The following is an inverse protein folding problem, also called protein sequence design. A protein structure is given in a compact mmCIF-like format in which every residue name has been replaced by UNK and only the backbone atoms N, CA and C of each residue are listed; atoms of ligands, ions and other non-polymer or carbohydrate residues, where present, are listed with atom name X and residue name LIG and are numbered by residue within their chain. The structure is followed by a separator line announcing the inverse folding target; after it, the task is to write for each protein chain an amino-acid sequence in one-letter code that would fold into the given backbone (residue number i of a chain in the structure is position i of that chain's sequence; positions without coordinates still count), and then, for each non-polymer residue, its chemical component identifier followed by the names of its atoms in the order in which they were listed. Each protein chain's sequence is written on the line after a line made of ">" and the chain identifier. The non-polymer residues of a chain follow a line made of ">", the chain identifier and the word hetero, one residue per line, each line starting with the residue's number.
data_IF_729391265594
#
_entry.id   IF_729391265594
#
_cell.length_a   1.000
_cell.length_b   1.000
_cell.length_c   1.000
_cell.angle_alpha   90.00
_cell.angle_beta   90.00
_cell.angle_gamma   90.00
#
_symmetry.space_group_name_H-M   'P 1'
#
loop_
_entity.id
_entity.type
_entity.pdbx_description
1 polymer ?
#
# COMPACT_ATOMS: atom_id res chain seq x y z
N UNK A 1 10.62 -2.19 -23.70
CA UNK A 1 11.80 -2.33 -23.45
C UNK A 1 12.29 -4.17 -23.24
N UNK A 2 11.69 -4.27 -22.19
CA UNK A 2 11.64 -5.77 -21.35
C UNK A 2 11.34 -6.39 -22.77
N UNK A 3 10.63 -6.32 -22.89
CA UNK A 3 10.07 -7.41 -24.24
C UNK A 3 11.11 -7.63 -25.89
N UNK A 4 11.27 -6.37 -25.95
CA UNK A 4 12.73 -6.33 -26.94
C UNK A 4 13.91 -7.05 -26.37
N UNK A 5 14.49 -6.68 -24.91
CA UNK A 5 15.22 -7.70 -24.52
C UNK A 5 15.37 -8.78 -24.22
N UNK A 6 14.09 -9.28 -23.97
CA UNK A 6 13.87 -10.85 -24.02
C UNK A 6 13.99 -11.39 -25.52
N UNK A 7 13.48 -10.81 -26.88
CA UNK A 7 14.08 -11.00 -28.07
C UNK A 7 12.59 -12.59 -28.48
N UNK A 8 12.94 -13.80 -28.98
CA UNK A 8 12.31 -14.43 -28.91
C UNK A 8 11.98 -15.23 -27.60
N UNK A 9 12.13 -14.78 -26.27
CA UNK A 9 12.10 -15.93 -25.29
C UNK A 9 10.52 -15.02 -24.78
N UNK A 10 10.07 -13.95 -25.69
CA UNK A 10 9.30 -13.60 -25.09
C UNK A 10 7.73 -13.93 -25.53
N UNK A 11 8.11 -15.10 -26.15
CA UNK A 11 7.01 -16.45 -26.60
C UNK A 11 6.99 -17.34 -25.62
N UNK A 12 7.23 -17.65 -24.60
CA UNK A 12 7.71 -18.23 -23.63
C UNK A 12 6.81 -17.64 -22.36
N UNK A 13 6.27 -16.21 -22.83
CA UNK A 13 5.57 -15.81 -21.46
C UNK A 13 4.13 -16.28 -21.37
N UNK A 14 4.12 -16.95 -20.45
CA UNK A 14 2.54 -17.57 -20.37
C UNK A 14 1.58 -16.61 -19.36
N UNK A 15 1.87 -15.51 -18.93
CA UNK A 15 0.48 -14.73 -18.32
C UNK A 15 1.41 -13.03 -18.07
N UNK A 16 0.54 -12.14 -17.95
CA UNK A 16 0.59 -10.82 -17.40
C UNK A 16 -0.02 -10.79 -16.26
N UNK A 17 0.63 -10.32 -15.12
CA UNK A 17 -0.15 -10.03 -13.92
C UNK A 17 0.42 -8.74 -13.51
N UNK A 18 -1.29 -8.25 -13.06
CA UNK A 18 -1.18 -6.42 -13.05
C UNK A 18 -0.61 -5.91 -11.62
N UNK A 19 0.01 -5.42 -11.14
CA UNK A 19 -0.03 -4.93 -9.33
C UNK A 19 0.36 -3.61 -9.63
N UNK A 20 -0.07 -2.67 -8.88
CA UNK A 20 -0.12 -0.97 -8.50
C UNK A 20 -0.13 -0.30 -7.00
N UNK A 21 0.26 0.42 -6.99
CA UNK A 21 0.00 1.43 -5.86
C UNK A 21 -2.18 1.44 -5.94
N UNK A 22 -2.40 1.61 -4.74
CA UNK A 22 -3.72 1.77 -4.82
C UNK A 22 -4.43 3.35 -4.61
N UNK A 23 -5.80 3.71 -4.70
CA UNK A 23 -6.40 4.78 -4.63
C UNK A 23 -5.77 5.89 -5.81
N UNK A 24 -5.44 5.68 -6.55
CA UNK A 24 -5.47 6.44 -8.19
C UNK A 24 -6.61 6.70 -8.65
N UNK A 25 -7.35 7.25 -9.17
CA UNK A 25 -8.71 7.82 -9.30
C UNK A 25 -9.03 8.56 -10.97
N UNK A 26 -9.35 7.88 -11.93
CA UNK A 26 -9.50 8.78 -13.05
C UNK A 26 -10.66 9.07 -13.85
N UNK A 27 -11.63 9.76 -14.19
CA UNK A 27 -12.94 9.67 -14.32
C UNK A 27 -12.68 9.03 -16.12
N UNK A 28 -13.22 8.63 -16.64
CA UNK A 28 -13.38 8.19 -18.48
C UNK A 28 -14.85 8.82 -18.97
N UNK A 29 -14.97 9.03 -19.74
CA UNK A 29 -15.90 8.81 -20.90
C UNK A 29 -16.67 8.04 -21.24
N UNK A 30 -17.86 8.27 -21.85
CA UNK A 30 -18.53 7.03 -22.44
C UNK A 30 -17.89 6.23 -23.47
N UNK A 31 -16.77 6.88 -23.84
CA UNK A 31 -15.83 5.81 -25.18
C UNK A 31 -14.93 5.69 -24.25
N UNK A 32 -14.31 5.54 -23.10
CA UNK A 32 -12.99 5.39 -22.34
C UNK A 32 -12.36 5.76 -22.37
N UNK A 33 -12.21 7.44 -22.70
CA UNK A 33 -11.05 8.32 -23.30
C UNK A 33 -11.02 9.02 -21.43
N UNK A 34 -9.99 9.42 -21.07
CA UNK A 34 -9.36 10.35 -19.66
C UNK A 34 -10.09 11.57 -20.13
N UNK A 35 -10.67 12.19 -18.82
CA UNK A 35 -11.81 13.40 -19.33
C UNK A 35 -10.37 14.45 -18.03
N UNK A 36 -9.57 13.91 -17.54
CA UNK A 36 -8.66 14.77 -17.28
C UNK A 36 -7.33 13.61 -16.81
N UNK A 37 -6.57 14.28 -15.66
CA UNK A 37 -5.08 13.30 -15.36
C UNK A 37 -5.84 13.34 -13.78
N UNK A 38 -4.78 11.87 -13.19
CA UNK A 38 -4.91 11.15 -12.33
C UNK A 38 -4.82 12.30 -10.83
N UNK A 39 -6.06 11.75 -9.89
CA UNK A 39 -5.42 11.94 -8.79
C UNK A 39 -5.23 11.00 -8.26
N UNK A 40 -4.03 11.33 -7.79
CA UNK A 40 -3.16 9.94 -7.07
C UNK A 40 -3.03 9.71 -5.40
N UNK A 41 -2.91 9.03 -5.15
CA UNK A 41 -2.62 8.57 -3.61
C UNK A 41 -2.12 9.77 -2.23
N UNK A 42 -1.02 9.95 -2.90
CA UNK A 42 -0.60 11.09 -2.17
C UNK A 42 -1.04 12.85 -2.16
N UNK A 43 -2.46 12.70 -2.68
CA UNK A 43 -3.15 13.89 -3.05
C UNK A 43 -4.21 13.71 -2.15
N UNK A 44 -3.70 14.95 -1.10
CA UNK A 44 -5.16 14.82 0.48
C UNK A 44 -5.66 16.35 0.35
N UNK A 45 -6.33 16.08 -0.93
CA UNK A 45 -7.26 16.98 -1.49
C UNK A 45 -9.05 17.08 -0.71
N UNK A 46 -9.36 17.68 -0.19
CA UNK A 46 -10.73 17.42 0.75
C UNK A 46 -11.85 18.18 0.25
N UNK A 47 -13.00 17.70 0.74
CA UNK A 47 -14.44 18.36 0.15
C UNK A 47 -15.21 18.01 1.39
N UNK A 48 -14.82 19.37 2.31
CA UNK A 48 -15.54 19.55 3.23
C UNK A 48 -17.38 19.43 3.32
N UNK A 49 -17.44 20.42 1.66
CA UNK A 49 -18.76 20.37 1.63
C UNK A 49 -19.49 18.94 1.19
N UNK A 50 -19.18 17.67 1.22
CA UNK A 50 -19.81 16.55 0.74
C UNK A 50 -20.15 16.18 2.20
N UNK A 51 -19.49 16.40 3.32
CA UNK A 51 -20.00 16.04 4.42
C UNK A 51 -21.45 16.73 4.38
N UNK A 52 -21.55 18.15 4.80
CA UNK A 52 -22.88 19.03 4.95
C UNK A 52 -23.68 18.90 3.96
N UNK A 53 -23.50 18.24 2.71
CA UNK A 53 -24.58 17.75 2.25
C UNK A 53 -25.16 16.34 2.25
N UNK A 54 -24.23 15.19 2.62
CA UNK A 54 -24.98 13.76 3.47
C UNK A 54 -25.54 14.14 5.09
N UNK A 55 -25.09 14.84 5.43
CA UNK A 55 -25.64 15.64 6.81
C UNK A 55 -27.18 16.58 6.88
N UNK A 56 -27.16 16.92 5.38
CA UNK A 56 -28.32 17.88 5.46
C UNK A 56 -29.57 16.54 4.27
N UNK A 57 -29.06 15.79 3.33
CA UNK A 57 -29.91 14.75 3.04
C UNK A 57 -30.27 13.66 4.24
N UNK A 58 -29.76 13.10 5.41
CA UNK A 58 -29.82 12.58 6.50
C UNK A 58 -31.17 12.17 6.69
N UNK A 59 -31.75 11.33 6.45
CA UNK A 59 -33.16 10.97 6.90
C UNK A 59 -33.29 10.41 8.06
N UNK A 60 -34.31 9.97 8.57
CA UNK A 60 -34.37 9.52 10.26
C UNK A 60 -33.53 8.37 10.41
N UNK A 61 -33.73 7.60 8.97
CA UNK A 61 -32.98 5.98 9.25
C UNK A 61 -31.49 6.23 9.49
N UNK A 62 -30.61 7.96 9.07
CA UNK A 62 -29.39 7.63 9.25
C UNK A 62 -28.93 8.49 10.88
N UNK A 63 -29.93 9.11 10.93
CA UNK A 63 -30.03 9.51 12.62
C UNK A 63 -29.58 8.62 13.16
N UNK A 64 -29.72 7.16 13.10
CA UNK A 64 -29.64 6.10 14.08
C UNK A 64 -28.25 5.60 14.07
N UNK A 65 -27.74 6.31 13.32
CA UNK A 65 -26.10 5.36 12.57
C UNK A 65 -25.28 6.10 14.02
N UNK A 66 -24.28 4.99 14.98
CA UNK A 66 -23.31 5.44 15.97
C UNK A 66 -22.83 6.63 15.27
N UNK A 67 -22.23 7.59 16.57
CA UNK A 67 -21.31 8.23 16.42
C UNK A 67 -19.91 7.77 15.63
N UNK A 68 -19.51 6.60 16.02
CA UNK A 68 -18.41 6.24 15.55
C UNK A 68 -18.60 5.98 13.66
N UNK A 69 -19.98 5.02 13.46
CA UNK A 69 -19.91 4.84 12.09
C UNK A 69 -20.37 6.39 10.94
N UNK A 70 -20.82 7.42 11.88
CA UNK A 70 -21.14 9.04 11.23
C UNK A 70 -19.61 9.15 11.18
N UNK A 71 -18.69 9.20 11.86
CA UNK A 71 -17.38 10.04 11.77
C UNK A 71 -17.22 8.69 10.58
N UNK A 72 -16.75 7.87 10.30
CA UNK A 72 -16.54 6.56 9.57
C UNK A 72 -16.92 7.65 7.44
N UNK A 73 -18.10 7.69 7.84
CA UNK A 73 -19.12 7.97 7.05
C UNK A 73 -18.46 9.82 6.12
N UNK A 74 -18.69 10.43 7.63
CA UNK A 74 -17.70 11.82 6.80
C UNK A 74 -16.29 11.75 6.77
N UNK A 75 -15.64 11.13 7.14
CA UNK A 75 -13.94 11.06 6.68
C UNK A 75 -13.99 10.38 5.31
N UNK A 76 -14.79 9.28 5.37
CA UNK A 76 -15.17 8.68 3.66
C UNK A 76 -15.34 9.70 2.51
N UNK A 77 -16.52 10.42 2.97
CA UNK A 77 -16.81 11.48 2.37
C UNK A 77 -16.30 12.61 1.62
N UNK A 78 -15.56 13.84 2.77
CA UNK A 78 -14.41 14.23 2.74
C UNK A 78 -13.49 13.99 1.94
N UNK A 79 -12.83 12.54 2.10
CA UNK A 79 -11.45 12.08 1.16
C UNK A 79 -11.91 11.39 0.18
N UNK A 80 -13.15 11.37 -0.06
CA UNK A 80 -13.55 10.66 -1.59
C UNK A 80 -13.07 11.66 -2.72
N UNK A 81 -12.18 11.31 -3.68
CA UNK A 81 -11.64 11.79 -4.69
C UNK A 81 -12.80 11.71 -6.01
N UNK A 82 -14.16 11.22 -5.81
CA UNK A 82 -15.66 11.40 -6.84
C UNK A 82 -15.85 12.69 -5.90
N UNK A 83 -15.88 13.31 -4.72
CA UNK A 83 -16.53 14.29 -4.16
C UNK A 83 -15.61 15.66 -4.69
N UNK A 84 -14.52 15.39 -4.74
CA UNK A 84 -14.04 16.54 -5.46
C UNK A 84 -13.75 16.56 -6.73
N UNK A 85 -14.01 15.68 -7.33
CA UNK A 85 -14.53 15.88 -8.92
C UNK A 85 -15.54 16.50 -8.86
N UNK A 86 -17.23 15.94 -8.23
CA UNK A 86 -18.02 16.50 -7.94
C UNK A 86 -18.12 17.69 -8.05
N UNK A 87 -17.62 18.52 -6.70
CA UNK A 87 -18.00 19.77 -6.47
C UNK A 87 -16.62 20.85 -6.72
N UNK A 88 -15.56 20.47 -7.34
CA UNK A 88 -14.59 20.90 -7.94
C UNK A 88 -14.37 21.18 -9.64
N UNK A 89 -14.76 20.01 -9.84
CA UNK A 89 -15.12 19.85 -11.54
C UNK A 89 -16.38 19.32 -11.98
N UNK A 90 -17.30 20.28 -11.70
CA UNK A 90 -18.77 19.41 -12.02
C UNK A 90 -18.85 19.09 -13.88
N UNK A 91 -18.41 19.68 -14.67
CA UNK A 91 -18.67 19.25 -15.78
C UNK A 91 -17.79 18.36 -15.91
N UNK A 92 -16.78 18.02 -15.62
CA UNK A 92 -15.64 16.57 -15.66
C UNK A 92 -17.07 15.13 -15.66
N UNK A 93 -17.22 15.69 -13.90
CA UNK A 93 -17.99 14.47 -13.17
C UNK A 93 -19.42 14.35 -13.71
N UNK A 94 -20.01 15.28 -14.49
CA UNK A 94 -20.99 14.75 -15.07
C UNK A 94 -21.12 14.55 -16.69
N UNK A 95 -19.80 14.59 -17.33
CA UNK A 95 -19.27 13.60 -18.04
C UNK A 95 -18.83 12.72 -17.97
N UNK A 96 -18.66 11.94 -17.25
CA UNK A 96 -18.07 10.74 -15.89
C UNK A 96 -18.65 9.92 -16.45
N UNK A 97 -18.82 8.76 -17.52
CA UNK A 97 -19.55 7.38 -17.44
C UNK A 97 -18.99 6.33 -16.12
N UNK A 98 -17.33 6.66 -16.33
CA UNK A 98 -16.78 5.37 -15.54
C UNK A 98 -16.06 6.48 -14.36
N UNK A 99 -15.25 5.68 -13.31
CA UNK A 99 -13.88 5.96 -12.88
C UNK A 99 -13.57 4.98 -12.69
N UNK A 100 -12.32 4.44 -12.60
CA UNK A 100 -11.47 3.95 -12.31
C UNK A 100 -9.91 3.87 -11.83
N UNK A 101 -9.44 3.08 -11.21
CA UNK A 101 -8.36 3.20 -10.62
C UNK A 101 -6.99 2.53 -11.60
N UNK A 102 -5.93 2.98 -11.67
CA UNK A 102 -4.71 2.75 -12.43
C UNK A 102 -4.53 1.45 -12.92
N UNK A 103 -4.69 0.17 -11.76
CA UNK A 103 -4.94 -0.90 -12.40
C UNK A 103 -5.97 -1.86 -13.12
N UNK A 104 -7.24 -0.93 -12.81
CA UNK A 104 -8.51 -0.88 -13.85
C UNK A 104 -8.11 -0.13 -15.13
N UNK A 105 -7.85 0.79 -15.41
CA UNK A 105 -7.04 1.28 -16.36
C UNK A 105 -6.10 0.66 -17.15
N UNK A 106 -5.24 0.04 -16.42
CA UNK A 106 -4.19 -0.88 -17.46
C UNK A 106 -4.79 -2.39 -17.82
N UNK A 107 -6.02 -2.80 -16.91
CA UNK A 107 -6.52 -3.75 -17.52
C UNK A 107 -7.13 -3.25 -18.90
N UNK A 108 -7.94 -2.14 -18.65
CA UNK A 108 -9.03 -1.64 -19.78
C UNK A 108 -7.83 -1.38 -21.24
N UNK A 109 -6.91 -0.79 -21.03
CA UNK A 109 -5.97 -0.80 -22.36
C UNK A 109 -5.05 -2.37 -22.31
N UNK A 110 -4.96 -3.00 -21.81
CA UNK A 110 -4.64 -4.60 -22.04
C UNK A 110 -5.49 -5.06 -22.81
N UNK A 111 -6.36 -5.16 -22.42
CA UNK A 111 -7.95 -6.17 -22.74
C UNK A 111 -8.97 -6.02 -23.57
N UNK A 112 -9.07 -4.36 -23.05
CA UNK A 112 -10.48 -3.74 -23.46
C UNK A 112 -11.58 -4.12 -22.72
N UNK A 113 -11.01 -4.89 -21.34
CA UNK A 113 -12.12 -4.56 -20.41
C UNK A 113 -12.76 -3.80 -19.42
N UNK A 114 -13.85 -3.10 -19.05
CA UNK A 114 -13.80 -2.44 -17.52
C UNK A 114 -14.13 -3.15 -16.72
N UNK A 115 -12.58 -4.18 -16.27
CA UNK A 115 -12.59 -4.61 -15.19
C UNK A 115 -11.26 -4.35 -14.26
N UNK A 116 -11.23 -4.64 -12.75
CA UNK A 116 -10.20 -4.53 -11.87
C UNK A 116 -10.22 -5.82 -10.59
N UNK A 117 -8.96 -6.18 -10.42
CA UNK A 117 -8.54 -6.74 -9.30
C UNK A 117 -9.32 -6.17 -8.12
N UNK A 118 -10.00 -7.19 -7.38
CA UNK A 118 -11.13 -6.81 -6.16
C UNK A 118 -9.59 -6.84 -4.88
N UNK A 119 -8.54 -7.19 -4.82
CA UNK A 119 -7.06 -7.20 -4.34
C UNK A 119 -6.71 -5.45 -4.49
N UNK A 120 -7.08 -5.02 -5.54
CA UNK A 120 -6.55 -3.48 -6.06
C UNK A 120 -7.30 -2.04 -5.19
N UNK A 121 -8.68 -2.89 -4.95
CA UNK A 121 -9.91 -1.97 -4.31
C UNK A 121 -9.29 -1.41 -2.38
N UNK A 122 -9.52 -0.43 -2.22
CA UNK A 122 -9.22 0.49 -0.96
C UNK A 122 -10.35 0.80 -0.10
N UNK A 123 -10.55 1.37 1.22
CA UNK A 123 -11.73 2.02 1.39
C UNK A 123 -11.90 3.52 1.25
N UNK A 124 -10.96 3.83 0.28
CA UNK A 124 -11.41 5.20 -0.15
C UNK A 124 -12.43 4.99 -1.30
N UNK A 125 -12.88 3.68 -1.59
CA UNK A 125 -14.22 3.58 -2.61
C UNK A 125 -15.22 3.38 -2.07
N UNK A 126 -16.24 2.93 -2.37
CA UNK A 126 -17.23 2.75 -2.45
C UNK A 126 -17.59 0.84 -2.03
N UNK A 127 -16.21 0.37 -1.74
CA UNK A 127 -15.89 -0.78 -1.83
C UNK A 127 -15.95 -1.74 -0.11
N UNK A 128 -17.01 -2.51 -0.21
CA UNK A 128 -16.57 -3.54 1.05
C UNK A 128 -15.87 -4.48 1.08
N UNK A 129 -15.01 -3.69 2.37
CA UNK A 129 -13.61 -4.91 2.60
C UNK A 129 -13.61 -6.03 2.74
N UNK A 130 -14.55 -6.01 4.09
CA UNK A 130 -14.92 -7.92 4.78
C UNK A 130 -15.96 -8.64 3.33
N UNK A 131 -16.44 -7.90 2.50
CA UNK A 131 -17.38 -9.41 1.75
C UNK A 131 -16.45 -9.12 -0.04
N UNK A 132 -15.36 -8.40 0.17
CA UNK A 132 -14.59 -7.84 -1.01
C UNK A 132 -15.38 -7.93 -2.16
N UNK A 133 -16.18 -6.93 -2.00
CA UNK A 133 -17.26 -6.21 -3.41
C UNK A 133 -17.49 -4.85 -3.34
N UNK A 134 -18.06 -4.47 -4.29
CA UNK A 134 -19.06 -3.10 -4.11
C UNK A 134 -19.48 -3.31 -3.43
N UNK A 135 -20.57 -2.04 -2.45
CA UNK A 135 -21.29 -2.20 -1.08
C UNK A 135 -22.41 -2.39 -2.08
N UNK A 136 -23.73 -3.15 -1.57
CA UNK A 136 -24.78 -3.55 -1.76
C UNK A 136 -26.02 -2.84 -1.45
N UNK A 137 -25.71 -1.21 -1.26
CA UNK A 137 -26.56 -0.14 -1.01
C UNK A 137 -26.08 1.03 -1.72
N UNK A 138 -26.83 1.69 -2.27
CA UNK A 138 -26.81 2.60 -3.03
C UNK A 138 -26.45 4.24 -1.97
N UNK A 139 -26.88 4.11 -1.31
CA UNK A 139 -26.54 5.59 -0.27
C UNK A 139 -25.08 5.23 -0.06
N UNK A 140 -24.09 4.12 0.01
CA UNK A 140 -22.78 4.10 -0.21
C UNK A 140 -22.06 4.76 -1.15
N UNK A 141 -22.59 5.11 -2.16
CA UNK A 141 -22.08 5.69 -3.60
C UNK A 141 -22.56 6.97 -3.38
N UNK A 142 -23.63 7.38 -2.80
CA UNK A 142 -24.15 8.89 -2.83
C UNK A 142 -22.93 9.37 -1.43
N UNK A 143 -22.50 8.71 -0.47
CA UNK A 143 -21.34 9.07 0.44
C UNK A 143 -20.28 9.43 -0.10
N UNK A 144 -19.74 8.58 -1.48
CA UNK A 144 -18.26 8.57 -1.94
C UNK A 144 -18.80 9.70 -2.81
N UNK A 145 -19.90 10.12 -3.58
CA UNK A 145 -20.31 10.79 -4.54
C UNK A 145 -20.05 10.50 -6.04
N UNK A 146 -20.49 8.86 -6.18
CA UNK A 146 -20.50 8.06 -7.33
C UNK A 146 -21.74 7.59 -7.36
N UNK A 147 -22.38 6.48 -8.94
CA UNK A 147 -23.05 6.05 -9.08
C UNK A 147 -22.16 4.57 -9.09
N UNK A 148 -23.07 3.18 -8.79
CA UNK A 148 -22.65 2.23 -9.27
C UNK A 148 -22.26 1.48 -10.31
N UNK A 149 -23.34 2.35 -11.48
CA UNK A 149 -23.14 1.93 -12.94
C UNK A 149 -21.38 2.37 -13.09
N UNK A 150 -21.11 3.36 -12.60
CA UNK A 150 -19.45 4.17 -13.45
C UNK A 150 -18.48 3.02 -12.58
N UNK A 151 -18.40 2.29 -12.10
CA UNK A 151 -17.80 1.59 -11.21
C UNK A 151 -17.15 0.82 -12.08
N UNK A 152 -16.23 0.01 -12.05
CA UNK A 152 -15.47 -1.46 -12.85
C UNK A 152 -16.19 -2.61 -11.77
N UNK A 153 -15.89 -3.73 -13.36
CA UNK A 153 -16.34 -4.95 -12.37
C UNK A 153 -15.21 -5.56 -11.89
N UNK A 154 -15.90 -6.19 -10.49
CA UNK A 154 -14.85 -6.45 -9.78
C UNK A 154 -14.59 -8.19 -10.25
N UNK A 155 -12.92 -8.35 -10.43
CA UNK A 155 -12.33 -10.12 -10.86
C UNK A 155 -11.48 -10.41 -9.27
N UNK A 156 -11.71 -11.51 -8.70
CA UNK A 156 -10.89 -11.95 -7.87
C UNK A 156 -9.21 -12.18 -8.10
N UNK A 157 -8.72 -12.08 -6.87
CA UNK A 157 -7.02 -12.68 -7.08
C UNK A 157 -7.01 -13.68 -7.74
N UNK A 158 -6.24 -13.95 -8.99
CA UNK A 158 -5.99 -14.89 -8.83
C UNK A 158 -7.24 -15.38 -10.35
N UNK A 159 -7.65 -14.81 -10.30
CA UNK A 159 -8.81 -14.71 -11.62
C UNK A 159 -7.87 -14.09 -13.05
N UNK A 160 -8.62 -14.79 -14.21
CA UNK A 160 -8.09 -13.62 -15.28
C UNK A 160 -9.15 -12.51 -15.90
N UNK A 161 -8.28 -11.35 -15.65
CA UNK A 161 -9.22 -9.67 -16.16
C UNK A 161 -9.54 -9.71 -17.65
N UNK A 162 -9.00 -10.16 -18.48
CA UNK A 162 -8.87 -10.64 -19.86
C UNK A 162 -7.82 -11.29 -20.92
N UNK A 163 -7.26 -10.95 -21.92
CA UNK A 163 -6.14 -11.41 -22.47
C UNK A 163 -5.69 -10.34 -23.33
N UNK A 164 -4.72 -10.30 -23.69
CA UNK A 164 -3.78 -8.87 -24.23
C UNK A 164 -4.40 -8.87 -26.12
N UNK A 165 -5.28 -7.85 -26.18
CA UNK A 165 -5.58 -7.18 -27.35
C UNK A 165 -4.54 -7.25 -28.69
N UNK A 166 -4.84 -7.06 -30.15
CA UNK A 166 -4.07 -6.97 -30.97
C UNK A 166 -3.55 -5.67 -30.65
N UNK A 167 -3.79 -4.71 -30.43
CA UNK A 167 -3.59 -3.02 -30.42
C UNK A 167 -2.84 -3.41 -29.48
N UNK A 168 -3.22 -4.06 -27.87
CA UNK A 168 -2.24 -4.36 -27.05
C UNK A 168 -0.41 -4.69 -27.34
N UNK A 169 -0.87 -5.95 -28.30
CA UNK A 169 0.31 -6.69 -28.41
C UNK A 169 1.27 -5.92 -29.38
N UNK A 170 0.37 -5.13 -30.29
CA UNK A 170 1.41 -4.22 -31.30
C UNK A 170 2.07 -3.02 -30.46
N UNK A 171 1.30 -2.73 -29.46
CA UNK A 171 1.85 -1.47 -28.53
C UNK A 171 3.04 -1.86 -27.79
N UNK A 172 3.08 -3.24 -27.01
CA UNK A 172 3.72 -3.77 -25.79
C UNK A 172 4.58 -4.51 -26.28
N UNK A 173 4.81 -5.35 -27.45
CA UNK A 173 5.48 -6.56 -27.94
C UNK A 173 5.26 -7.62 -27.32
N UNK A 174 4.20 -7.74 -26.18
CA UNK A 174 3.70 -8.96 -25.86
C UNK A 174 3.06 -10.00 -26.87
N UNK A 175 2.67 -11.36 -26.50
CA UNK A 175 2.31 -11.96 -27.25
C UNK A 175 0.68 -11.76 -27.22
N UNK A 176 -0.53 -11.03 -28.59
CA UNK A 176 -1.79 -11.48 -28.28
C UNK A 176 -2.42 -12.50 -27.83
N UNK A 177 -3.43 -12.67 -26.71
CA UNK A 177 -4.13 -13.74 -26.42
C UNK A 177 -3.78 -14.02 -25.27
N UNK A 178 -2.53 -13.01 -24.86
CA UNK A 178 -1.38 -13.79 -23.27
C UNK A 178 -2.55 -13.11 -22.18
N UNK A 179 -2.72 -13.99 -21.25
CA UNK A 179 -3.96 -13.84 -20.00
C UNK A 179 -3.49 -12.50 -19.42
N UNK A 180 -4.23 -12.01 -18.97
CA UNK A 180 -4.18 -11.05 -18.00
C UNK A 180 -4.54 -11.69 -16.53
N UNK A 181 -3.65 -11.14 -15.13
CA UNK A 181 -4.17 -11.98 -14.13
C UNK A 181 -4.32 -11.09 -13.14
N UNK A 182 -5.53 -10.19 -12.76
CA UNK A 182 -5.97 -10.10 -11.64
C UNK A 182 -5.03 -10.38 -10.26
N UNK A 183 -4.57 -9.59 -9.27
CA UNK A 183 -3.78 -9.49 -8.67
C UNK A 183 -4.31 -8.31 -7.18
N UNK A 184 -3.35 -8.00 -6.07
CA UNK A 184 -3.32 -6.66 -5.28
C UNK A 184 -2.79 -5.61 -5.49
N UNK A 185 -2.93 -5.03 -4.47
CA UNK A 185 -1.89 -3.95 -4.61
C UNK A 185 -0.54 -4.00 -4.27
N UNK A 186 0.27 -3.10 -4.44
CA UNK A 186 1.94 -3.33 -3.88
C UNK A 186 2.06 -3.97 -2.97
N UNK A 187 1.53 -3.40 -1.89
CA UNK A 187 1.67 -4.19 -0.56
C UNK A 187 1.21 -5.64 -0.08
N UNK A 188 0.47 -5.87 -0.82
CA UNK A 188 -0.37 -7.32 -0.90
C UNK A 188 0.57 -8.41 -1.11
N UNK A 189 1.07 -7.91 -2.86
CA UNK A 189 1.57 -8.80 -3.24
C UNK A 189 3.21 -8.73 -3.18
N UNK A 190 3.59 -8.14 -2.30
CA UNK A 190 4.83 -7.68 -1.73
C UNK A 190 5.21 -8.74 -0.46
N UNK A 191 3.76 -8.65 -0.09
CA UNK A 191 3.89 -9.62 1.59
C UNK A 191 3.98 -10.73 0.75
N UNK A 192 2.93 -11.65 -0.27
CA UNK A 192 3.01 -12.68 -0.98
C UNK A 192 4.29 -13.09 -1.47
N UNK A 193 4.98 -12.25 -2.46
CA UNK A 193 6.22 -12.58 -2.71
C UNK A 193 7.51 -12.57 -1.86
N UNK A 194 7.30 -12.43 -0.70
CA UNK A 194 8.09 -12.25 0.46
C UNK A 194 7.64 -13.43 1.30
N UNK A 195 6.73 -14.78 1.15
CA UNK A 195 6.77 -15.78 1.69
C UNK A 195 5.78 -15.36 3.00
N UNK A 196 4.95 -14.04 3.18
CA UNK A 196 4.43 -14.29 4.51
C UNK A 196 3.18 -14.50 4.10
N UNK A 197 1.94 -15.18 4.04
CA UNK A 197 0.91 -15.96 3.84
C UNK A 197 -0.01 -15.90 4.83
N UNK A 198 0.60 -16.13 5.58
CA UNK A 198 -0.19 -16.37 7.24
C UNK A 198 -0.18 -15.46 8.14
N UNK A 199 -1.05 -15.19 9.56
CA UNK A 199 -0.92 -14.63 10.61
C UNK A 199 0.65 -14.87 11.59
N UNK A 200 0.78 -15.26 10.75
CA UNK A 200 2.58 -15.87 12.04
C UNK A 200 3.45 -15.14 11.16
N UNK A 201 3.52 -14.69 9.93
CA UNK A 201 4.58 -14.24 9.17
C UNK A 201 3.98 -12.55 9.23
N UNK A 202 4.90 -11.46 9.72
CA UNK A 202 4.33 -10.22 9.56
C UNK A 202 6.26 -9.66 7.93
N UNK A 203 5.94 -8.80 7.63
CA UNK A 203 6.57 -8.10 6.30
C UNK A 203 6.58 -6.43 6.82
N UNK A 204 7.67 -6.50 7.20
CA UNK A 204 8.38 -4.60 6.70
C UNK A 204 8.96 -4.70 5.91
N UNK A 205 8.40 -3.46 4.96
CA UNK A 205 9.60 -2.66 3.97
C UNK A 205 9.61 -1.45 4.30
N UNK A 206 11.03 -1.41 4.51
CA UNK A 206 12.05 -0.50 4.83
C UNK A 206 12.19 0.72 3.19
N UNK A 207 11.16 1.28 3.43
CA UNK A 207 11.98 2.20 2.05
C UNK A 207 11.46 3.65 2.09
N UNK A 208 11.03 4.26 1.34
CA UNK A 208 10.73 6.07 1.26
C UNK A 208 9.66 6.35 2.69
N UNK A 209 8.76 5.11 2.38
CA UNK A 209 8.12 4.75 3.62
C UNK A 209 8.29 3.49 4.22
N UNK A 210 8.01 4.04 5.25
CA UNK A 210 8.12 2.26 5.96
C UNK A 210 6.45 1.88 6.46
N UNK A 211 6.46 0.47 5.84
CA UNK A 211 5.19 -0.26 6.22
C UNK A 211 5.39 -1.43 7.49
N UNK A 212 4.55 -1.59 7.86
CA UNK A 212 4.31 -3.51 8.23
C UNK A 212 3.04 -3.87 7.76
N UNK A 213 3.45 -5.32 7.28
CA UNK A 213 1.95 -5.95 6.84
C UNK A 213 1.80 -7.51 7.74
N UNK A 214 1.13 -7.10 7.80
CA UNK A 214 0.43 -9.19 8.64
C UNK A 214 -1.14 -9.84 7.59
N UNK A 215 -0.41 -10.97 7.42
CA UNK A 215 -1.90 -11.58 6.16
C UNK A 215 -2.55 -12.34 7.06
N UNK A 216 -4.05 -11.56 7.11
CA UNK A 216 -5.22 -12.10 8.14
C UNK A 216 -6.10 -13.54 7.25
N UNK A 217 -6.50 -13.86 8.17
CA UNK A 217 -7.50 -15.06 7.42
C UNK A 217 -8.80 -14.38 7.69
N UNK A 218 -9.13 -13.65 8.37
CA UNK A 218 -10.51 -12.35 8.50
C UNK A 218 -10.31 -11.08 8.29
N UNK A 219 -10.84 -10.35 7.96
CA UNK A 219 -10.93 -9.05 8.54
C UNK A 219 -10.81 -8.38 9.57
N UNK A 220 -9.64 -7.31 9.97
CA UNK A 220 -9.53 -7.07 11.56
C UNK A 220 -9.42 -5.73 11.07
N UNK A 221 -10.69 -4.95 12.08
CA UNK A 221 -10.72 -3.66 11.84
C UNK A 221 -10.37 -2.97 13.47
N UNK A 222 -9.47 -1.60 13.37
CA UNK A 222 -9.60 -0.98 14.99
C UNK A 222 -10.55 0.46 14.56
N UNK A 223 -11.18 0.68 15.31
CA UNK A 223 -12.22 1.79 15.24
C UNK A 223 -11.33 3.03 16.04
N UNK A 224 -10.14 2.67 16.01
CA UNK A 224 -9.13 4.47 16.12
C UNK A 224 -8.37 4.32 14.89
N UNK A 225 -8.73 3.91 14.07
CA UNK A 225 -7.71 3.78 12.73
C UNK A 225 -6.18 3.68 12.54
N UNK A 226 -5.81 3.19 13.97
CA UNK A 226 -4.22 3.01 14.60
C UNK A 226 -3.95 2.33 13.28
N UNK A 227 -4.13 1.32 12.20
CA UNK A 227 -3.72 0.53 11.44
C UNK A 227 -5.16 0.16 10.17
N UNK A 228 -4.98 -0.01 8.92
CA UNK A 228 -5.80 -0.38 8.30
C UNK A 228 -5.67 -1.56 7.15
N UNK A 229 -7.10 -2.10 7.17
CA UNK A 229 -7.49 -3.38 6.44
C UNK A 229 -7.97 -3.32 4.99
N UNK A 230 -6.94 -4.38 4.17
CA UNK A 230 -7.30 -4.25 2.97
C UNK A 230 -7.35 -5.63 2.35
N UNK A 231 -8.22 -5.76 1.21
CA UNK A 231 -8.26 -7.13 0.63
C UNK A 231 -6.15 -7.77 0.47
N UNK A 232 -6.17 -9.02 1.34
CA UNK A 232 -5.38 -9.46 0.51
C UNK A 232 -4.79 -10.07 -0.74
N UNK A 233 -2.95 -10.57 -0.78
CA UNK A 233 -3.21 -10.84 -2.68
C UNK A 233 -3.86 -11.90 -2.85
N UNK A 234 -4.22 -12.97 -1.88
CA UNK A 234 -5.32 -14.29 -1.62
C UNK A 234 -6.40 -13.85 -1.41
N UNK A 235 -7.42 -14.68 -2.37
CA UNK A 235 -9.16 -14.42 -2.42
C UNK A 235 -9.66 -15.11 -0.63
N UNK A 236 -10.02 -14.20 0.09
CA UNK A 236 -10.61 -14.34 1.49
C UNK A 236 -9.18 -14.45 2.40
N UNK A 237 -8.54 -13.55 2.14
CA UNK A 237 -7.85 -12.94 2.93
C UNK A 237 -7.25 -11.35 2.97
N UNK A 238 -6.62 -11.39 4.16
CA UNK A 238 -6.90 -9.55 4.12
C UNK A 238 -5.11 -8.98 4.80
N UNK A 239 -4.97 -7.91 4.71
CA UNK A 239 -3.88 -7.78 5.33
C UNK A 239 -4.14 -6.49 6.14
N UNK A 240 -3.81 -6.86 7.13
CA UNK A 240 -3.35 -5.11 8.20
C UNK A 240 -2.45 -4.67 8.07
N UNK A 241 -2.20 -3.27 8.17
CA UNK A 241 -0.93 -2.44 7.09
C UNK A 241 -1.41 -1.44 8.60
N UNK A 242 0.10 -1.04 9.04
CA UNK A 242 0.52 -0.01 9.80
C UNK A 242 1.72 0.70 8.99
N UNK A 243 1.86 2.06 8.56
CA UNK A 243 3.35 2.43 8.15
C UNK A 243 3.55 3.93 8.49
N UNK A 244 4.51 4.17 8.43
CA UNK A 244 4.94 5.58 8.42
C UNK A 244 5.59 6.29 7.67
N UNK A 245 4.88 7.52 6.72
CA UNK A 245 4.65 8.43 5.67
C UNK A 245 6.10 8.30 5.28
N UNK A 246 7.24 8.76 6.28
CA UNK A 246 8.89 9.39 6.34
C UNK A 246 9.30 7.80 6.97
N UNK A 247 9.29 6.62 6.34
CA UNK A 247 10.24 6.01 7.11
C UNK A 247 11.78 5.69 6.61
N UNK A 248 12.57 5.29 5.68
CA UNK A 248 14.03 5.31 5.73
C UNK A 248 14.20 6.68 4.65
N UNK A 249 13.31 7.00 4.39
CA UNK A 249 13.68 8.65 3.79
C UNK A 249 13.85 9.69 4.92
N UNK A 250 13.75 9.48 6.47
CA UNK A 250 14.27 10.16 7.64
C UNK A 250 16.11 10.06 7.56
N UNK A 251 16.06 9.00 7.04
CA UNK A 251 17.72 8.86 6.79
C UNK A 251 18.80 9.50 5.82
N UNK A 252 17.69 9.89 4.45
CA UNK A 252 17.97 10.64 3.07
C UNK A 252 18.02 12.33 4.30
N UNK A 253 16.95 12.27 4.84
CA UNK A 253 16.94 13.86 5.67
C UNK A 253 17.61 14.17 6.19
N UNK A 254 18.32 12.77 7.23
CA UNK A 254 19.38 13.31 7.62
C UNK A 254 20.69 13.51 6.90
N UNK A 255 20.91 12.79 6.09
CA UNK A 255 22.12 13.30 4.91
C UNK A 255 22.01 14.58 4.73
N UNK A 256 20.88 15.39 4.05
CA UNK A 256 21.08 16.64 4.06
C UNK A 256 20.99 17.37 4.76
N UNK A 257 21.28 17.30 6.20
CA UNK A 257 21.57 18.20 7.53
C UNK A 257 22.92 17.94 7.51
N UNK A 258 23.17 16.86 6.84
CA UNK A 258 25.14 16.94 7.00
C UNK A 258 25.83 16.67 5.22
N UNK A 259 24.93 17.31 4.74
CA UNK A 259 25.23 16.77 2.96
C UNK A 259 26.58 17.74 2.90
N UNK A 260 27.32 19.02 3.63
CA UNK A 260 28.74 19.42 3.44
C UNK A 260 29.36 18.61 4.28
N UNK A 261 29.43 17.21 4.60
CA UNK A 261 30.67 16.47 5.36
C UNK A 261 30.75 15.09 4.38
N UNK A 262 30.13 15.17 3.46
CA UNK A 262 30.07 13.91 2.69
C UNK A 262 30.62 14.25 1.28
N UNK A 263 31.24 13.38 0.34
CA UNK A 263 30.96 13.72 -0.78
C UNK A 263 29.70 12.85 -1.56
N UNK A 264 29.38 11.60 -0.86
CA UNK A 264 28.16 10.95 -1.31
C UNK A 264 27.22 10.75 -0.49
N UNK A 265 25.89 10.08 -0.96
CA UNK A 265 24.79 8.96 -0.13
C UNK A 265 25.75 8.32 0.89
N UNK A 266 26.01 7.40 0.04
CA UNK A 266 26.67 6.19 -0.21
C UNK A 266 27.89 6.26 0.91
N UNK A 267 28.49 7.21 0.91
CA UNK A 267 30.16 7.51 1.64
C UNK A 267 28.90 7.81 3.04
N UNK A 268 28.15 8.97 3.32
CA UNK A 268 27.31 8.67 4.52
C UNK A 268 26.80 7.60 5.07
N UNK A 269 26.15 6.85 4.66
CA UNK A 269 25.86 5.27 4.92
C UNK A 269 26.72 4.46 5.27
N UNK A 270 27.84 4.43 4.39
CA UNK A 270 28.55 3.11 4.94
C UNK A 270 29.48 3.89 5.90
N UNK A 271 29.57 4.92 6.25
CA UNK A 271 30.28 5.45 7.97
C UNK A 271 29.19 6.01 9.08
N UNK A 272 28.13 5.79 8.29
CA UNK A 272 26.80 6.45 9.95
C UNK A 272 26.77 4.71 10.45
N UNK A 273 26.55 3.85 9.51
CA UNK A 273 26.24 2.25 9.48
C UNK A 273 27.29 1.88 10.40
N UNK A 274 28.44 1.79 9.88
CA UNK A 274 29.97 1.62 10.97
C UNK A 274 29.92 2.13 12.25
N UNK A 275 29.58 3.52 12.39
CA UNK A 275 30.36 4.07 13.40
C UNK A 275 28.45 4.29 14.47
N UNK A 276 27.49 3.80 13.97
CA UNK A 276 26.34 3.39 14.82
C UNK A 276 26.59 2.04 15.32
N UNK A 277 27.20 1.07 15.02
CA UNK A 277 27.39 -0.56 15.58
C UNK A 277 28.45 -0.04 16.98
N UNK A 278 29.17 1.13 17.22
CA UNK A 278 29.96 1.36 18.65
C UNK A 278 28.80 1.94 19.61
N UNK A 279 27.87 2.32 18.85
CA UNK A 279 26.81 3.56 19.48
C UNK A 279 26.00 2.60 20.56
N UNK A 280 25.57 2.77 21.87
CA UNK A 280 24.95 1.33 22.46
C UNK A 280 23.63 1.76 22.31
N UNK A 281 22.80 0.43 22.56
CA UNK A 281 21.57 0.34 22.02
C UNK A 281 20.29 1.97 23.01
N UNK A 282 19.50 2.41 22.43
CA UNK A 282 19.21 3.83 23.72
C UNK A 282 19.74 5.05 23.44
N UNK A 283 20.93 4.87 22.17
CA UNK A 283 21.20 5.76 21.40
C UNK A 283 21.72 7.06 23.03
N UNK A 284 22.34 6.14 23.63
CA UNK A 284 23.33 7.14 24.61
C UNK A 284 21.54 8.01 25.54
N UNK A 285 20.02 7.23 25.07
CA UNK A 285 19.18 8.37 25.88
C UNK A 285 18.44 9.16 24.85
N UNK A 286 18.85 8.82 23.47
CA UNK A 286 17.76 9.70 22.71
C UNK A 286 16.56 9.08 21.97
N UNK A 287 15.83 9.49 21.96
CA UNK A 287 14.27 8.93 21.04
C UNK A 287 13.71 9.96 20.26
N UNK A 288 13.56 8.66 19.06
CA UNK A 288 13.32 9.71 17.85
C UNK A 288 11.36 9.61 17.90
N UNK A 289 10.41 10.48 17.33
CA UNK A 289 9.29 10.02 17.28
C UNK A 289 9.16 10.77 15.93
N UNK A 290 8.82 9.58 14.64
CA UNK A 290 9.80 9.67 13.08
C UNK A 290 8.20 10.17 12.70
N UNK A 291 7.28 10.81 13.41
CA UNK A 291 5.87 11.50 12.44
C UNK A 291 6.06 12.79 12.09
N UNK A 292 7.23 12.79 10.63
CA UNK A 292 8.12 13.99 9.92
C UNK A 292 6.67 14.69 9.19
N UNK A 293 5.64 13.98 8.77
CA UNK A 293 4.39 13.87 8.06
C UNK A 293 3.00 13.79 8.90
N UNK A 294 2.33 14.01 8.69
CA UNK A 294 0.62 13.68 8.89
C UNK A 294 0.77 12.63 8.90
N UNK A 295 0.07 12.01 9.90
CA UNK A 295 -0.43 10.57 9.66
C UNK A 295 -1.73 10.49 9.88
N UNK A 296 -2.54 9.69 8.97
CA UNK A 296 -3.65 9.60 9.04
C UNK A 296 -4.09 8.60 10.02
N UNK A 297 -5.33 9.05 10.90
CA UNK A 297 -6.04 8.66 11.62
C UNK A 297 -5.37 8.13 12.80
N UNK A 298 -4.08 7.97 13.32
CA UNK A 298 -3.64 7.65 14.62
C UNK A 298 -3.18 8.94 15.17
N UNK A 299 -2.24 10.11 14.83
CA UNK A 299 -2.17 11.13 15.33
C UNK A 299 -1.84 12.29 14.24
N UNK A 300 -3.02 12.68 13.62
CA UNK A 300 -3.02 13.91 12.95
C UNK A 300 -2.32 14.57 13.31
N UNK A 301 -2.48 15.45 14.13
CA UNK A 301 -1.68 17.04 14.81
C UNK A 301 -0.10 15.94 15.18
N UNK A 302 0.22 14.78 15.02
CA UNK A 302 2.02 14.57 15.70
C UNK A 302 3.14 15.51 14.97
N UNK A 303 3.99 15.39 15.44
CA UNK A 303 5.17 15.98 14.51
C UNK A 303 6.54 15.42 15.26
N UNK A 304 7.64 15.23 14.02
CA UNK A 304 8.75 14.55 14.61
C UNK A 304 9.46 15.25 15.54
N UNK A 305 10.02 14.67 16.50
CA UNK A 305 10.62 14.69 17.39
C UNK A 305 11.62 14.31 17.84
N UNK A 306 13.24 14.50 18.18
CA UNK A 306 13.91 13.61 18.92
C UNK A 306 13.94 14.90 20.31
N UNK A 307 14.41 13.68 21.34
CA UNK A 307 14.19 13.78 22.93
C UNK A 307 15.18 13.92 23.17
N UNK A 308 15.83 14.40 24.17
CA UNK A 308 16.95 13.78 25.22
C UNK A 308 18.26 14.45 24.26
N UNK A 309 18.48 15.13 23.86
CA UNK A 309 19.52 15.84 23.18
C UNK A 309 20.44 16.40 24.18
N UNK A 310 21.99 16.18 23.95
CA UNK A 310 22.76 16.86 24.79
C UNK A 310 24.24 17.48 24.10
N UNK A 311 25.06 18.00 24.70
CA UNK A 311 26.32 18.26 23.89
C UNK A 311 26.93 17.58 23.74
N UNK A 312 26.91 15.91 24.27
CA UNK A 312 27.46 14.97 24.38
C UNK A 312 27.51 14.52 23.23
N UNK A 313 26.22 14.16 22.79
CA UNK A 313 25.87 13.63 21.23
C UNK A 313 26.58 14.12 20.31
N UNK A 314 26.54 13.01 19.24
CA UNK A 314 27.22 12.94 17.97
C UNK A 314 26.48 12.48 16.99
N UNK A 315 26.94 12.48 15.81
CA UNK A 315 26.31 12.58 14.50
C UNK A 315 25.55 10.67 14.29
N UNK A 316 26.42 9.76 15.00
CA UNK A 316 26.30 8.19 14.94
C UNK A 316 24.76 7.91 16.06
N UNK A 317 25.33 8.89 17.29
CA UNK A 317 24.41 8.76 17.89
C UNK A 317 22.41 9.04 17.58
N UNK A 318 22.89 10.03 16.75
CA UNK A 318 21.33 10.59 16.17
C UNK A 318 21.05 9.46 15.14
N UNK A 319 21.86 9.10 14.22
CA UNK A 319 21.93 8.12 13.15
C UNK A 319 21.39 7.01 13.59
N UNK A 320 21.58 6.28 15.14
CA UNK A 320 21.30 5.20 15.34
C UNK A 320 19.55 5.20 16.22
N UNK A 321 19.50 6.59 16.63
CA UNK A 321 18.13 6.85 17.31
C UNK A 321 17.17 6.62 16.04
N UNK A 322 17.54 7.22 14.97
CA UNK A 322 16.73 7.12 13.70
C UNK A 322 16.28 5.88 13.74
N UNK A 323 17.42 4.61 13.15
CA UNK A 323 17.24 3.23 13.24
C UNK A 323 15.99 3.01 14.20
N UNK A 324 16.43 3.25 15.53
CA UNK A 324 15.77 2.50 16.58
C UNK A 324 14.37 3.58 16.83
N UNK A 325 14.16 4.83 16.34
CA UNK A 325 12.63 5.15 16.32
C UNK A 325 11.45 4.57 15.41
N UNK A 326 12.40 4.51 13.91
CA UNK A 326 11.58 3.43 12.85
C UNK A 326 11.29 2.25 13.35
N UNK A 327 12.57 1.24 13.80
CA UNK A 327 11.93 0.11 14.00
C UNK A 327 10.64 -0.09 15.63
N UNK A 328 10.85 1.39 16.77
CA UNK A 328 10.19 1.51 18.07
C UNK A 328 8.45 1.56 16.87
N UNK A 329 8.55 2.57 16.03
CA UNK A 329 7.13 2.78 15.09
C UNK A 329 6.51 1.45 14.63
N UNK A 330 7.25 0.57 14.44
CA UNK A 330 7.12 -1.26 13.55
C UNK A 330 6.55 -1.73 14.44
N UNK A 331 7.18 -1.64 15.54
CA UNK A 331 6.94 -2.28 16.92
C UNK A 331 5.62 -2.18 17.21
N UNK A 332 5.03 -0.64 17.68
CA UNK A 332 3.63 -0.33 17.99
C UNK A 332 3.07 -0.82 16.68
N UNK A 333 2.94 -0.85 15.76
CA UNK A 333 2.38 -1.17 14.44
C UNK A 333 1.81 -2.59 14.99
N UNK A 334 2.76 -3.65 15.15
CA UNK A 334 2.67 -4.77 14.96
C UNK A 334 2.08 -5.05 16.22
N UNK A 335 2.37 -4.79 17.93
CA UNK A 335 1.38 -5.21 18.77
C UNK A 335 -0.10 -4.32 18.77
N UNK A 336 -0.66 -3.63 17.87
CA UNK A 336 -1.84 -2.84 17.72
C UNK A 336 -2.30 -4.08 16.52
N UNK A 337 -1.26 -4.54 15.79
CA UNK A 337 -1.98 -5.63 14.79
C UNK A 337 -2.47 -6.98 15.50
N UNK A 338 -1.71 -7.76 16.41
CA UNK A 338 -1.27 -8.49 17.34
C UNK A 338 -2.55 -8.39 18.28
N UNK A 339 -2.61 -7.35 18.75
CA UNK A 339 -3.67 -7.53 19.95
C UNK A 339 -5.42 -7.53 19.05
N UNK A 340 -5.61 -6.58 18.18
CA UNK A 340 -7.00 -6.40 17.40
C UNK A 340 -7.25 -7.70 16.53
N UNK A 341 -6.02 -8.77 16.72
CA UNK A 341 -6.52 -9.71 15.73
C UNK A 341 -6.59 -11.22 16.53
N UNK A 342 -5.90 -11.05 17.60
CA UNK A 342 -5.55 -11.79 18.54
C UNK A 342 -4.49 -13.13 17.90
N UNK A 343 -3.88 -12.65 17.03
CA UNK A 343 -2.78 -13.98 16.50
C UNK A 343 -1.57 -12.97 17.14
N UNK A 344 -0.22 -13.82 17.21
CA UNK A 344 1.36 -13.50 17.27
C UNK A 344 1.95 -14.07 16.20
N UNK A 345 2.67 -12.88 15.77
CA UNK A 345 3.69 -12.98 14.59
C UNK A 345 5.06 -13.70 15.20
N UNK A 346 5.51 -14.77 14.70
CA UNK A 346 6.55 -15.51 15.18
C UNK A 346 7.73 -15.18 14.61
N UNK A 347 7.62 -14.30 13.21
CA UNK A 347 9.04 -14.14 12.53
C UNK A 347 8.44 -12.60 11.87
N UNK A 348 9.57 -12.16 11.60
CA UNK A 348 9.48 -11.07 10.46
C UNK A 348 10.28 -10.54 9.48
N UNK A 349 9.85 -10.60 8.36
CA UNK A 349 10.69 -10.50 6.79
C UNK A 349 10.86 -9.01 6.61
N UNK A 350 11.88 -8.46 6.47
CA UNK A 350 12.29 -7.50 5.99
C UNK A 350 12.87 -6.96 4.57
N UNK A 351 12.21 -6.42 3.63
CA UNK A 351 12.77 -5.97 2.22
C UNK A 351 12.95 -4.07 2.12
N UNK A 352 12.92 -4.05 1.10
CA UNK A 352 13.36 -2.48 0.76
C UNK A 352 14.52 -1.82 0.93
N UNK A 353 15.36 -0.76 0.77
CA UNK A 353 16.68 -0.44 0.35
C UNK A 353 17.26 -0.32 2.05
N UNK A 354 15.86 -0.12 2.91
CA UNK A 354 16.87 -0.03 4.15
C UNK A 354 16.95 -1.06 4.81
N UNK A 355 16.98 -2.57 4.40
CA UNK A 355 16.89 -3.69 4.83
C UNK A 355 18.47 -4.28 4.48
N UNK A 356 19.03 -3.59 3.65
CA UNK A 356 20.58 -3.63 3.45
C UNK A 356 21.69 -3.20 4.37
N UNK A 357 21.05 -2.24 6.10
CA UNK A 357 21.64 -1.95 7.01
C UNK A 357 21.72 -3.11 7.82
N UNK A 358 22.92 -4.08 8.08
CA UNK A 358 22.86 -4.95 8.97
C UNK A 358 22.71 -4.55 10.09
N UNK A 359 23.38 -3.46 10.72
CA UNK A 359 22.73 -2.52 12.30
C UNK A 359 21.35 -2.14 12.64
N UNK A 360 20.64 -1.74 11.16
CA UNK A 360 19.17 -1.49 11.27
C UNK A 360 18.73 -3.18 11.45
N UNK A 361 18.88 -4.09 10.78
CA UNK A 361 18.36 -5.42 10.70
C UNK A 361 18.55 -6.05 12.72
N UNK A 362 19.50 -5.43 12.86
CA UNK A 362 19.66 -5.95 14.45
C UNK A 362 18.90 -5.07 15.19
N UNK A 363 18.76 -4.22 14.94
CA UNK A 363 18.10 -3.29 15.92
C UNK A 363 16.69 -3.02 15.75
N UNK A 364 16.48 -3.88 14.61
CA UNK A 364 14.69 -4.13 14.01
C UNK A 364 14.51 -5.21 14.66
N UNK A 365 15.36 -6.43 14.63
CA UNK A 365 15.10 -7.68 15.34
C UNK A 365 15.02 -7.65 17.49
N UNK A 366 16.04 -6.79 17.81
CA UNK A 366 16.46 -6.48 18.98
C UNK A 366 14.57 -5.60 19.46
N UNK A 367 14.02 -4.92 18.51
CA UNK A 367 13.38 -3.99 19.33
C UNK A 367 11.89 -4.84 18.95
N UNK A 368 12.06 -5.58 18.18
CA UNK A 368 10.70 -5.99 17.59
C UNK A 368 10.24 -8.06 18.20
N UNK A 369 11.90 -8.27 18.95
CA UNK A 369 12.33 -9.43 19.93
C UNK A 369 11.04 -10.23 18.83
N UNK A 370 11.74 -10.76 17.71
CA UNK A 370 11.30 -11.64 17.37
C UNK A 370 12.75 -12.34 15.72
N UNK A 371 12.68 -13.54 15.75
CA UNK A 371 13.69 -13.46 14.38
C UNK A 371 12.74 -13.00 12.97
N UNK A 372 14.20 -12.03 12.41
CA UNK A 372 14.03 -11.27 11.77
C UNK A 372 15.02 -11.53 10.11
N UNK A 373 14.34 -11.80 9.36
CA UNK A 373 15.13 -12.22 8.29
C UNK A 373 14.97 -11.07 6.73
N UNK A 374 16.33 -11.16 6.31
CA UNK A 374 16.32 -10.37 5.04
C UNK A 374 15.98 -11.18 3.87
N UNK A 375 15.56 -10.74 2.59
CA UNK A 375 15.50 -11.64 1.62
C UNK A 375 16.98 -11.17 0.51
N UNK A 376 17.47 -12.30 -0.47
CA UNK A 376 18.34 -11.70 -0.99
C UNK A 376 17.46 -11.03 -2.10
N UNK A 377 16.47 -11.23 -2.16
CA UNK A 377 16.21 -10.69 -4.00
C UNK A 377 15.49 -9.61 -3.36
N UNK A 378 15.25 -8.41 -3.94
CA UNK A 378 14.78 -6.86 -3.19
C UNK A 378 13.26 -6.93 -4.28
N UNK A 379 12.79 -7.09 -5.16
CA UNK A 379 11.95 -7.52 -6.03
C UNK A 379 10.82 -8.17 -5.96
N UNK A 380 10.84 -8.32 -4.85
CA UNK A 380 9.39 -9.01 -3.55
C UNK A 380 8.13 -9.03 -4.24
N UNK A 381 7.92 -7.63 -4.56
CA UNK A 381 6.50 -7.50 -5.08
C UNK A 381 6.59 -8.20 -6.78
N UNK A 382 7.29 -7.97 -7.37
CA UNK A 382 7.31 -9.37 -8.96
C UNK A 382 7.17 -10.37 -8.84
N UNK A 383 7.98 -11.06 -7.74
CA UNK A 383 7.75 -12.08 -7.25
C UNK A 383 6.37 -12.60 -6.96
N UNK A 384 5.90 -12.05 -5.98
CA UNK A 384 4.84 -12.55 -5.67
C UNK A 384 3.47 -12.26 -6.93
N UNK A 385 3.66 -11.14 -7.58
CA UNK A 385 3.08 -10.87 -8.78
C UNK A 385 3.28 -12.05 -10.06
N UNK A 386 4.24 -12.61 -10.03
CA UNK A 386 4.58 -13.78 -10.76
C UNK A 386 4.23 -15.33 -10.54
N UNK A 387 4.13 -15.30 -8.95
CA UNK A 387 3.75 -16.66 -8.30
C UNK A 387 1.88 -16.59 -8.74
N UNK A 388 1.20 -15.45 -8.91
CA UNK A 388 -0.02 -15.15 -8.71
C UNK A 388 -0.33 -15.54 -10.54
N UNK A 389 0.36 -14.98 -11.26
CA UNK A 389 0.15 -15.26 -12.65
C UNK A 389 0.18 -16.52 -13.03
N UNK A 390 1.71 -17.45 -12.57
CA UNK A 390 2.11 -18.98 -12.91
C UNK A 390 0.85 -19.88 -12.42
N UNK A 391 0.02 -19.18 -10.65
CA UNK A 391 -0.62 -20.16 -10.87
C UNK A 391 -2.26 -19.85 -11.42
N UNK A 392 -2.28 -18.66 -11.74
CA UNK A 392 -3.67 -18.65 -12.92
C UNK A 392 -3.68 -19.43 -14.33
N UNK A 393 -2.18 -19.41 -14.72
CA UNK A 393 -1.95 -20.48 -16.11
C UNK A 393 -1.47 -21.69 -15.92
N UNK A 394 -1.34 -22.05 -14.77
CA UNK A 394 -1.06 -23.43 -14.51
C UNK A 394 0.38 -24.30 -14.18
N UNK A 395 0.89 -23.38 -14.14
CA UNK A 395 3.13 -23.15 -13.99
C UNK A 395 2.93 -23.35 -12.62
N UNK A 396 2.15 -23.09 -11.87
CA UNK A 396 2.43 -24.00 -10.30
C UNK A 396 0.85 -24.13 -9.63
N UNK A 397 1.01 -25.61 -9.27
CA UNK A 397 -0.43 -25.93 -8.48
C UNK A 397 -0.93 -25.34 -7.59
N UNK A 398 0.01 -24.19 -6.69
CA UNK A 398 -0.62 -23.41 -5.91
C UNK A 398 0.28 -22.44 -5.45
N UNK A 399 -0.23 -21.68 -4.27
CA UNK A 399 0.49 -20.44 -3.86
C UNK A 399 2.44 -21.14 -3.68
N UNK A 400 2.23 -22.32 -2.36
CA UNK A 400 3.26 -22.85 -2.00
C UNK A 400 4.23 -22.95 -2.93
N UNK A 401 3.45 -23.77 -4.05
CA UNK A 401 4.86 -24.22 -5.11
C UNK A 401 5.84 -23.30 -5.49
N UNK A 402 4.77 -21.90 -5.85
CA UNK A 402 5.31 -20.54 -6.13
C UNK A 402 6.27 -19.97 -5.66
N UNK A 403 6.14 -19.92 -4.25
CA UNK A 403 6.98 -19.31 -3.09
C UNK A 403 8.42 -20.21 -3.08
N UNK A 404 8.51 -21.45 -3.23
CA UNK A 404 9.51 -22.30 -2.70
C UNK A 404 10.06 -22.54 -4.12
N UNK A 405 9.53 -21.93 -5.56
CA UNK A 405 10.64 -22.10 -6.40
C UNK A 405 11.23 -20.90 -6.99
#
# INVERSE_FOLDING_TARGET
>A
EVTRELGDEKKNIRSLAITANRDNIMPLDKNLTPLRDWIIWLDKRQTPEAVHAIHHKATMKTRLVSGVARGLMDYAASNSKFNWIKYHEPEVHQQAAYYCTLSGYLTLKLTGNTADATGMQCGYLPFDTAHETWFAFDFMYEVFGVRRDQMFTLVKQGDILGTITTEAAQATGLPEGLPVVATAGDKQVESLGAGAFTPREAVISYGTMASLSVMMNKPVSDLHFKFNTFPGALPKKWNAEFHIYRGYWLITWLYWQYAGHYESYDEFLSEMTTAAQSVPPGSRGLFLFPFFTQHEGFHPDARGSIVGLTDTHRREDIYRCFLEGIAFAMRQGLDVIEKASHQKTKRVIVCGGGSQSDVGMQITADILNRPTVRLDNVEVCAIGAAILGGKAVGVFKNVEEGINA
#
